data_IF_421808165804
#
_entry.id   IF_421808165804
#
_cell.length_a   1.000
_cell.length_b   1.000
_cell.length_c   1.000
_cell.angle_alpha   90.00
_cell.angle_beta   90.00
_cell.angle_gamma   90.00
#
_symmetry.space_group_name_H-M   'P 1'
#
loop_
_entity.id
_entity.type
_entity.pdbx_description
1 polymer ?
#
# COMPACT_ATOMS: atom_id res chain seq x y z
N UNK A 1 -9.37 13.62 -25.98
CA UNK A 1 -9.07 12.61 -24.88
C UNK A 1 -8.32 13.56 -23.50
N UNK A 2 -9.83 13.47 -22.86
CA UNK A 2 -9.63 14.80 -21.35
C UNK A 2 -8.02 13.50 -20.73
N UNK A 3 -7.03 13.53 -20.20
CA UNK A 3 -6.40 13.32 -19.72
C UNK A 3 -7.34 13.57 -17.81
N UNK A 4 -7.66 12.26 -17.31
CA UNK A 4 -8.56 11.99 -16.69
C UNK A 4 -7.45 13.30 -14.97
N UNK A 5 -8.12 13.97 -14.32
CA UNK A 5 -7.36 14.79 -13.74
C UNK A 5 -6.38 13.61 -12.56
N UNK A 6 -5.36 13.80 -12.78
CA UNK A 6 -4.14 13.16 -12.19
C UNK A 6 -4.91 13.40 -10.78
N UNK A 7 -5.27 11.89 -10.31
CA UNK A 7 -5.37 12.13 -8.54
C UNK A 7 -4.25 12.56 -7.84
N UNK A 8 -4.51 13.49 -6.85
CA UNK A 8 -3.31 13.84 -5.90
C UNK A 8 -2.46 12.66 -5.53
N UNK A 9 -0.75 12.87 -5.18
CA UNK A 9 -0.50 11.15 -4.63
C UNK A 9 -1.30 11.05 -3.24
N UNK A 10 -1.19 11.89 -3.03
CA UNK A 10 -1.93 11.83 -1.37
C UNK A 10 -2.88 11.33 -1.26
N UNK A 11 -3.90 11.86 -2.28
CA UNK A 11 -5.64 11.09 -2.54
C UNK A 11 -5.18 9.56 -2.59
N UNK A 12 -4.72 9.48 -3.63
CA UNK A 12 -4.39 7.66 -4.30
C UNK A 12 -4.12 6.91 -3.11
N UNK A 13 -3.31 7.39 -2.65
CA UNK A 13 -1.77 6.77 -0.83
C UNK A 13 -3.41 6.62 -0.04
N UNK A 14 -4.38 7.82 0.27
CA UNK A 14 -4.98 7.43 1.39
C UNK A 14 -6.26 6.26 1.06
N UNK A 15 -6.68 6.35 -0.37
CA UNK A 15 -7.47 5.44 -0.70
C UNK A 15 -6.74 3.62 -1.08
N UNK A 16 -5.44 3.73 -1.21
CA UNK A 16 -5.19 2.37 -1.06
C UNK A 16 -4.72 1.93 0.14
N UNK A 17 -4.10 2.56 1.23
CA UNK A 17 -4.68 2.55 2.40
C UNK A 17 -5.69 2.45 3.22
N UNK A 18 -6.70 3.06 2.86
CA UNK A 18 -8.12 2.74 3.31
C UNK A 18 -8.51 0.86 2.53
N UNK A 19 -8.27 0.64 1.20
CA UNK A 19 -8.99 -0.18 0.42
C UNK A 19 -7.99 -1.81 1.51
N UNK A 20 -6.79 -1.76 2.00
CA UNK A 20 -5.73 -2.65 2.19
C UNK A 20 -5.81 -3.24 3.85
N UNK A 21 -5.99 -1.68 4.41
CA UNK A 21 -5.97 -2.12 6.18
C UNK A 21 -7.03 -1.81 6.54
N UNK A 22 -8.40 -1.31 5.90
CA UNK A 22 -9.42 -0.88 6.44
C UNK A 22 -10.07 -2.33 7.80
N UNK A 23 -11.16 -1.80 8.50
CA UNK A 23 -12.00 -3.06 9.05
C UNK A 23 -12.15 -4.52 8.34
N UNK A 24 -12.51 -4.05 7.05
CA UNK A 24 -12.59 -5.61 6.28
C UNK A 24 -11.52 -4.94 4.98
N UNK A 25 -10.56 -4.13 5.10
CA UNK A 25 -9.60 -4.35 4.11
C UNK A 25 -8.82 -5.72 3.54
N UNK A 26 -8.03 -5.93 2.58
CA UNK A 26 -7.70 -7.01 2.21
C UNK A 26 -6.52 -7.79 2.92
N UNK A 27 -6.16 -7.44 3.83
CA UNK A 27 -5.17 -7.81 4.24
C UNK A 27 -6.06 -8.61 5.18
N UNK A 28 -7.11 -8.37 6.69
CA UNK A 28 -7.85 -9.08 6.95
C UNK A 28 -8.66 -9.85 6.83
N UNK A 29 -8.80 -9.82 5.48
CA UNK A 29 -9.50 -11.18 4.75
C UNK A 29 -8.35 -12.29 4.18
N UNK A 30 -7.10 -11.85 3.83
CA UNK A 30 -6.19 -12.68 3.52
C UNK A 30 -5.51 -12.83 4.55
N UNK A 31 -5.37 -12.47 5.94
CA UNK A 31 -4.76 -13.77 7.22
C UNK A 31 -6.18 -14.58 7.72
N UNK A 32 -7.32 -13.99 7.42
CA UNK A 32 -8.79 -15.17 8.05
C UNK A 32 -8.85 -16.09 7.27
N UNK A 33 -8.12 -16.13 5.55
CA UNK A 33 -7.85 -16.78 4.58
C UNK A 33 -6.99 -17.49 4.97
N UNK A 34 -5.90 -17.35 5.48
CA UNK A 34 -4.43 -18.07 5.30
C UNK A 34 -3.91 -17.17 6.89
N UNK A 35 -4.17 -17.60 7.72
CA UNK A 35 -2.68 -17.02 8.86
C UNK A 35 -1.53 -17.23 9.31
N UNK A 36 -0.82 -18.41 8.21
CA UNK A 36 0.21 -17.72 7.88
C UNK A 36 0.84 -16.84 7.36
N UNK A 37 0.27 -15.98 7.12
CA UNK A 37 0.75 -14.63 6.33
C UNK A 37 0.84 -13.52 7.74
N UNK A 38 0.41 -14.00 8.68
CA UNK A 38 -0.02 -13.03 9.58
C UNK A 38 1.61 -11.85 9.45
N UNK A 39 2.57 -12.32 9.97
CA UNK A 39 3.55 -11.82 9.98
C UNK A 39 4.36 -10.60 8.36
N UNK A 40 3.51 -11.48 7.35
CA UNK A 40 4.31 -10.95 6.52
C UNK A 40 3.37 -9.78 5.72
N UNK A 41 2.06 -9.65 6.27
CA UNK A 41 1.37 -8.61 6.69
C UNK A 41 1.10 -7.56 7.47
N UNK A 42 1.86 -7.94 8.73
CA UNK A 42 2.33 -7.19 9.83
C UNK A 42 3.30 -6.12 9.04
N UNK A 43 4.22 -6.66 8.14
CA UNK A 43 5.62 -5.83 7.87
C UNK A 43 4.96 -4.98 6.41
N UNK A 44 3.72 -5.20 5.86
CA UNK A 44 3.40 -4.43 4.58
C UNK A 44 2.50 -3.21 6.15
N UNK A 45 1.75 -3.44 6.65
CA UNK A 45 1.26 -2.43 7.59
C UNK A 45 1.93 -1.28 8.43
N UNK A 46 3.44 -2.00 8.60
CA UNK A 46 4.35 -1.10 9.26
C UNK A 46 5.03 -0.24 7.94
N UNK A 47 5.05 -0.99 6.67
CA UNK A 47 5.37 0.39 5.79
C UNK A 47 4.40 1.36 5.35
N UNK A 48 3.00 0.55 5.13
CA UNK A 48 2.38 2.17 5.55
C UNK A 48 2.44 3.31 6.90
N UNK A 49 2.75 2.62 7.41
CA UNK A 49 2.71 3.51 8.53
C UNK A 49 4.20 4.74 8.49
N UNK A 50 5.01 4.46 8.12
CA UNK A 50 6.50 4.74 7.53
C UNK A 50 6.00 5.78 6.23
N UNK A 51 5.28 5.07 5.31
CA UNK A 51 4.40 5.86 4.07
C UNK A 51 3.59 7.32 5.05
N UNK A 52 2.40 6.86 5.61
CA UNK A 52 1.75 8.31 6.08
C UNK A 52 3.00 9.00 6.91
N UNK A 53 3.72 8.79 7.37
CA UNK A 53 4.97 9.36 8.31
C UNK A 53 4.98 10.28 7.46
N UNK A 54 5.65 10.13 6.20
CA UNK A 54 6.89 11.07 5.45
C UNK A 54 5.58 11.66 4.57
N UNK A 55 4.49 11.26 4.23
CA UNK A 55 3.03 12.42 3.74
C UNK A 55 2.90 13.42 5.17
N UNK A 56 2.34 12.83 6.17
CA UNK A 56 2.58 14.20 7.24
C UNK A 56 3.50 15.01 7.32
N UNK A 57 4.62 14.74 6.89
CA UNK A 57 5.66 15.63 7.07
C UNK A 57 5.77 16.41 6.29
N UNK A 58 5.58 16.15 4.99
CA UNK A 58 5.92 16.75 3.97
C UNK A 58 3.81 17.87 3.74
N UNK A 59 3.16 17.43 4.33
CA UNK A 59 1.83 18.37 3.94
C UNK A 59 1.87 19.76 4.53
N UNK A 60 3.23 19.94 5.32
CA UNK A 60 3.08 21.10 6.02
C UNK A 60 4.07 22.28 4.80
N UNK A 61 4.64 21.59 3.41
CA UNK A 61 5.04 22.43 2.58
C UNK A 61 5.12 21.45 1.08
N UNK A 62 4.67 22.30 -0.32
CA UNK A 62 4.55 21.68 -1.33
C UNK A 62 5.90 20.66 -1.23
N UNK A 63 5.38 19.25 -1.76
CA UNK A 63 6.56 18.18 -1.64
C UNK A 63 7.23 18.81 -3.42
N UNK A 64 8.58 18.62 -3.07
CA UNK A 64 9.51 18.52 -4.35
C UNK A 64 9.56 17.32 -5.50
N UNK A 65 9.62 17.47 -6.53
CA UNK A 65 9.59 16.69 -7.67
C UNK A 65 10.10 15.54 -7.15
N UNK A 66 11.54 15.59 -6.59
CA UNK A 66 12.15 14.30 -6.20
C UNK A 66 11.50 13.53 -5.06
N UNK A 67 11.05 14.15 -4.26
CA UNK A 67 9.87 13.63 -3.07
C UNK A 67 9.12 12.83 -3.76
N UNK A 68 8.18 13.17 -4.59
CA UNK A 68 7.17 12.55 -5.62
C UNK A 68 7.60 11.91 -5.68
N UNK A 69 8.58 11.43 -6.83
CA UNK A 69 9.32 9.94 -7.17
C UNK A 69 9.66 9.13 -6.49
N UNK A 70 10.02 9.54 -4.87
CA UNK A 70 10.97 8.56 -4.17
C UNK A 70 9.49 7.89 -3.84
N UNK A 71 8.65 8.61 -3.29
CA UNK A 71 7.34 8.01 -2.42
C UNK A 71 6.84 7.20 -3.69
N UNK A 72 6.03 7.58 -4.74
CA UNK A 72 6.17 6.53 -5.93
C UNK A 72 7.11 5.31 -6.23
N UNK A 73 8.30 5.82 -5.50
CA UNK A 73 9.06 4.29 -5.95
C UNK A 73 8.46 3.50 -4.62
N UNK A 74 8.55 4.22 -3.34
CA UNK A 74 8.59 3.35 -2.26
C UNK A 74 7.07 2.41 -2.90
N UNK A 75 5.92 3.01 -3.15
CA UNK A 75 4.33 2.70 -3.19
C UNK A 75 4.34 1.49 -4.09
N UNK A 76 5.21 1.63 -5.16
CA UNK A 76 5.14 0.83 -6.32
C UNK A 76 6.01 -0.72 -5.96
N UNK A 77 7.33 -0.60 -4.93
CA UNK A 77 7.62 -1.40 -4.48
C UNK A 77 6.99 -2.38 -3.30
N UNK A 78 6.12 -1.52 -2.56
CA UNK A 78 4.92 -2.07 -1.63
C UNK A 78 4.15 -2.97 -2.37
N UNK A 79 3.50 -2.55 -3.43
CA UNK A 79 2.30 -3.10 -4.30
C UNK A 79 2.88 -3.81 -4.87
N UNK A 80 3.83 -4.15 -5.51
CA UNK A 80 5.01 -5.58 -6.06
C UNK A 80 4.69 -6.42 -4.76
N UNK A 81 5.15 -6.19 -3.49
CA UNK A 81 5.46 -7.44 -2.53
C UNK A 81 4.04 -7.59 -2.17
N UNK A 82 2.95 -6.94 -2.01
CA UNK A 82 1.89 -7.32 -1.46
C UNK A 82 0.83 -8.47 -2.79
N UNK A 83 1.32 -8.12 -4.18
CA UNK A 83 0.70 -9.05 -5.37
C UNK A 83 1.60 -10.18 -4.79
N UNK A 84 3.41 -10.21 -4.69
CA UNK A 84 3.44 -11.33 -4.23
C UNK A 84 3.22 -12.25 -3.06
N UNK A 85 2.58 -11.47 -2.29
CA UNK A 85 2.30 -12.04 -0.70
C UNK A 85 0.66 -12.81 -1.39
N UNK A 86 -0.30 -11.75 -2.13
CA UNK A 86 -1.63 -12.68 -2.54
C UNK A 86 -1.43 -13.74 -3.56
N UNK A 87 -0.11 -13.62 -4.59
CA UNK A 87 0.05 -15.31 -5.37
C UNK A 87 0.82 -15.95 -4.39
N UNK A 88 1.28 -15.98 -3.48
CA UNK A 88 1.81 -16.76 -2.48
C UNK A 88 0.19 -17.50 -1.76
N UNK A 89 -0.69 -16.48 -1.06
CA UNK A 89 -1.77 -16.81 -0.61
C UNK A 89 -2.62 -18.04 -1.32
N UNK A 90 -2.56 -17.75 -2.70
CA UNK A 90 -3.67 -18.49 -4.07
C UNK A 90 -3.30 -19.63 -4.54
N UNK A 91 -1.30 -19.70 -4.97
CA UNK A 91 -0.63 -20.59 -5.22
C UNK A 91 -0.81 -21.48 -4.48
N UNK A 92 -0.50 -21.77 -3.02
CA UNK A 92 -0.12 -22.37 -1.71
C UNK A 92 -1.54 -23.59 -2.04
N UNK A 93 -2.81 -22.79 -2.09
CA UNK A 93 -4.10 -23.37 -2.14
C UNK A 93 -4.60 -24.24 -2.86
N UNK A 94 -3.51 -24.59 -4.12
CA UNK A 94 -3.51 -25.15 -5.50
C UNK A 94 -2.75 -26.14 -5.39
N UNK A 95 -1.87 -26.85 -4.57
CA UNK A 95 -1.27 -27.87 -4.27
C UNK A 95 -1.69 -29.36 -3.85
#
# INVERSE_FOLDING_TARGET
MGLAPAVPLCTAIAEHLASTEGESGLYAELIAADPRLTYAVESLIREHAELRHAMRRDQSRELSAAQIADVARRLDRHCQRGNDLFYEAYVVDLG
#
